data_IF_871959438489
#
_entry.id   IF_871959438489
#
_cell.length_a   1.000
_cell.length_b   1.000
_cell.length_c   1.000
_cell.angle_alpha   90.00
_cell.angle_beta   90.00
_cell.angle_gamma   90.00
#
_symmetry.space_group_name_H-M   'P 1'
#
loop_
_entity.id
_entity.type
_entity.pdbx_description
1 polymer ?
#
# COMPACT_ATOMS: atom_id res chain seq x y z
N UNK A 1 -20.46 32.80 -11.33
CA UNK A 1 -20.44 31.09 -10.50
C UNK A 1 -22.03 30.86 -10.49
N UNK A 2 -22.51 29.89 -10.86
CA UNK A 2 -23.86 29.54 -10.23
C UNK A 2 -23.65 29.08 -9.41
N UNK A 3 -25.36 28.83 -8.60
CA UNK A 3 -25.28 28.37 -7.16
C UNK A 3 -25.60 26.71 -6.79
N UNK A 4 -25.06 26.32 -8.18
CA UNK A 4 -25.02 24.70 -8.17
C UNK A 4 -23.55 24.76 -7.96
N UNK A 5 -22.49 25.64 -8.41
CA UNK A 5 -20.98 25.43 -8.46
C UNK A 5 -20.26 25.80 -6.85
N UNK A 6 -21.26 26.90 -6.19
CA UNK A 6 -20.76 26.82 -4.47
C UNK A 6 -21.41 25.69 -3.74
N UNK A 7 -22.79 25.36 -3.86
CA UNK A 7 -22.64 24.17 -3.01
C UNK A 7 -22.06 22.16 -3.63
N UNK A 8 -21.99 22.56 -4.57
CA UNK A 8 -20.55 21.38 -4.93
C UNK A 8 -19.02 21.75 -4.22
N UNK A 9 -18.71 22.87 -4.19
CA UNK A 9 -17.77 22.99 -3.51
C UNK A 9 -17.86 22.72 -1.82
N UNK A 10 -18.64 23.23 -1.14
CA UNK A 10 -19.28 22.57 0.06
C UNK A 10 -19.50 21.11 0.54
N UNK A 11 -20.06 21.07 -0.54
CA UNK A 11 -20.34 19.10 -0.40
C UNK A 11 -19.48 18.39 -0.74
N UNK A 12 -18.05 18.35 -1.89
CA UNK A 12 -17.73 17.94 -2.07
C UNK A 12 -16.72 17.05 -1.02
N UNK A 13 -16.29 17.98 -0.02
CA UNK A 13 -15.31 17.56 0.71
C UNK A 13 -15.63 16.61 1.72
N UNK A 14 -17.20 17.04 2.44
CA UNK A 14 -17.85 15.76 2.83
C UNK A 14 -18.18 14.43 2.55
N UNK A 15 -18.33 14.19 1.26
CA UNK A 15 -18.17 12.61 -0.06
C UNK A 15 -17.01 12.20 0.28
N UNK A 16 -15.87 12.69 -0.04
CA UNK A 16 -14.86 12.35 0.28
C UNK A 16 -14.24 12.02 1.87
N UNK A 17 -14.51 12.50 2.51
CA UNK A 17 -14.49 12.00 4.08
C UNK A 17 -15.28 10.67 4.34
N UNK A 18 -16.44 10.89 3.62
CA UNK A 18 -16.96 9.57 3.92
C UNK A 18 -16.04 8.19 3.32
N UNK A 19 -16.01 8.05 1.84
CA UNK A 19 -15.08 7.53 1.55
C UNK A 19 -13.84 7.18 2.22
N UNK A 20 -13.37 8.15 2.76
CA UNK A 20 -12.20 7.74 3.05
C UNK A 20 -12.18 6.87 4.38
N UNK A 21 -13.32 7.27 5.34
CA UNK A 21 -13.36 6.09 6.14
C UNK A 21 -14.34 4.98 5.61
N UNK A 22 -14.55 4.74 4.89
CA UNK A 22 -14.70 3.08 4.24
C UNK A 22 -13.69 2.54 3.78
N UNK A 23 -12.49 3.74 2.93
CA UNK A 23 -11.72 2.85 2.82
C UNK A 23 -10.06 2.47 3.88
N UNK A 24 -10.49 3.55 5.15
CA UNK A 24 -9.27 2.88 6.39
C UNK A 24 -10.02 1.75 7.05
N UNK A 25 -11.65 1.63 6.73
CA UNK A 25 -12.26 0.35 7.74
C UNK A 25 -11.32 -0.96 6.53
N UNK A 26 -11.65 -1.02 5.45
CA UNK A 26 -11.03 -1.81 4.44
C UNK A 26 -9.26 -1.88 4.91
N UNK A 27 -8.54 -0.81 4.44
CA UNK A 27 -6.77 -1.07 5.28
C UNK A 27 -7.22 -1.52 6.33
N UNK A 28 -7.70 -1.33 7.76
CA UNK A 28 -7.81 -2.11 9.17
C UNK A 28 -7.26 -3.55 8.96
N UNK A 29 -8.92 -3.69 7.81
CA UNK A 29 -9.21 -5.31 8.16
C UNK A 29 -8.10 -5.78 7.33
N UNK A 30 -7.60 -5.36 6.06
CA UNK A 30 -6.48 -6.01 5.35
C UNK A 30 -5.45 -6.28 6.21
N UNK A 31 -4.83 -5.13 6.85
CA UNK A 31 -3.41 -5.11 7.43
C UNK A 31 -3.84 -6.22 8.54
N UNK A 32 -4.69 -6.18 9.49
CA UNK A 32 -5.46 -6.91 10.70
C UNK A 32 -5.11 -8.77 10.61
N UNK A 33 -5.79 -9.19 9.24
CA UNK A 33 -5.56 -10.39 8.33
C UNK A 33 -4.33 -10.78 8.37
N UNK A 34 -3.96 -12.00 9.41
CA UNK A 34 -2.76 -12.33 9.24
C UNK A 34 -2.72 -13.74 8.14
N UNK A 35 -2.54 -13.11 7.45
CA UNK A 35 -2.52 -14.30 6.24
C UNK A 35 -0.88 -14.16 5.77
N UNK A 36 0.26 -14.98 6.06
CA UNK A 36 1.54 -15.30 5.84
C UNK A 36 1.80 -15.16 4.76
N UNK A 37 1.21 -15.23 3.25
CA UNK A 37 1.30 -15.31 2.10
C UNK A 37 1.10 -14.17 1.29
N UNK A 38 0.11 -13.29 1.36
CA UNK A 38 -0.15 -11.96 1.18
C UNK A 38 0.78 -10.91 1.19
N UNK A 39 1.47 -10.28 0.05
CA UNK A 39 2.38 -9.25 -0.07
C UNK A 39 2.05 -7.81 0.78
N UNK A 40 2.30 -8.02 1.69
CA UNK A 40 1.21 -6.67 2.56
C UNK A 40 2.13 -5.48 2.47
N UNK A 41 3.75 -4.85 2.46
CA UNK A 41 4.32 -3.96 1.95
C UNK A 41 3.73 -2.95 1.33
N UNK A 42 2.83 -3.07 0.13
CA UNK A 42 2.57 -1.88 -0.69
C UNK A 42 1.13 -1.46 -0.07
N UNK A 43 0.54 -2.31 0.35
CA UNK A 43 -0.81 -2.48 1.07
C UNK A 43 -0.23 -1.35 2.32
N UNK A 44 0.95 -1.16 2.79
CA UNK A 44 1.19 -0.29 4.30
C UNK A 44 1.44 0.97 3.52
N UNK A 45 2.25 0.99 2.19
CA UNK A 45 2.45 2.28 1.73
C UNK A 45 1.31 3.24 1.19
N UNK A 46 0.29 2.02 0.31
CA UNK A 46 -1.44 2.84 0.41
C UNK A 46 -1.77 3.22 1.73
N UNK A 47 -1.85 2.55 2.85
CA UNK A 47 -2.06 3.36 3.87
C UNK A 47 -1.48 4.87 4.24
N UNK A 48 -0.52 4.77 4.23
CA UNK A 48 0.17 5.58 4.41
C UNK A 48 0.00 7.17 3.60
N UNK A 49 -0.38 6.60 2.36
CA UNK A 49 -0.98 7.87 1.55
C UNK A 49 -2.15 8.54 1.23
N UNK A 50 -3.09 7.02 2.31
CA UNK A 50 -4.39 7.82 2.56
C UNK A 50 -4.16 8.54 3.58
N UNK A 51 -3.26 8.92 4.97
CA UNK A 51 -3.20 9.39 6.07
C UNK A 51 -3.21 10.65 5.24
N UNK A 52 -1.78 10.24 4.54
CA UNK A 52 -1.74 12.05 4.13
C UNK A 52 -3.06 12.72 3.15
N UNK A 53 -3.89 12.05 2.68
CA UNK A 53 -5.09 12.57 2.41
C UNK A 53 -6.13 12.76 3.32
N UNK A 54 -6.15 12.35 3.94
CA UNK A 54 -7.21 12.23 5.10
C UNK A 54 -6.64 13.75 5.84
N UNK A 55 -5.52 14.29 5.87
CA UNK A 55 -5.04 15.57 6.39
C UNK A 55 -4.95 16.14 5.72
N UNK A 56 -4.58 16.27 3.82
CA UNK A 56 -5.28 17.22 3.33
C UNK A 56 -7.08 17.56 3.13
N UNK A 57 -7.58 16.35 3.42
CA UNK A 57 -9.03 16.60 3.46
C UNK A 57 -9.55 17.53 5.02
N UNK A 58 -9.04 17.09 5.73
CA UNK A 58 -9.19 17.66 7.31
C UNK A 58 -8.68 19.76 7.15
N UNK A 59 -7.60 19.83 6.28
CA UNK A 59 -7.00 20.93 6.07
C UNK A 59 -7.97 21.91 5.53
N UNK A 60 -8.24 21.14 4.58
CA UNK A 60 -9.03 21.62 3.16
C UNK A 60 -10.70 22.32 4.27
N UNK A 61 -11.05 21.33 4.56
CA UNK A 61 -12.16 21.67 5.50
C UNK A 61 -11.99 23.26 6.75
N UNK A 62 -11.11 23.01 7.21
CA UNK A 62 -10.40 23.94 8.25
C UNK A 62 -10.37 25.18 7.42
N UNK A 63 -9.60 25.46 6.38
CA UNK A 63 -9.70 26.35 5.78
C UNK A 63 -11.11 27.26 5.19
N UNK A 64 -11.57 26.30 4.23
CA UNK A 64 -13.00 26.66 4.03
C UNK A 64 -14.14 27.39 5.32
N UNK A 65 -14.11 26.55 6.75
CA UNK A 65 -14.29 27.19 7.73
C UNK A 65 -13.68 28.18 8.62
N UNK A 66 -12.50 28.81 7.65
CA UNK A 66 -11.91 30.05 8.13
C UNK A 66 -11.08 29.76 9.15
N UNK A 67 -11.08 28.29 9.94
CA UNK A 67 -9.67 28.37 11.53
C UNK A 67 -8.51 28.87 10.70
N UNK A 68 -7.89 28.29 9.72
CA UNK A 68 -6.10 28.62 9.45
C UNK A 68 -6.69 29.29 7.74
N UNK A 69 -5.68 29.78 7.69
CA UNK A 69 -5.37 29.89 6.38
C UNK A 69 -4.13 29.34 5.59
N UNK A 70 -4.15 28.81 4.80
CA UNK A 70 -3.49 27.62 4.00
C UNK A 70 -3.19 28.52 2.77
N UNK A 71 -1.96 28.16 2.66
CA UNK A 71 -0.77 28.63 1.60
C UNK A 71 -0.89 27.66 0.36
N UNK A 72 -1.54 28.20 -0.81
CA UNK A 72 -1.99 27.94 -2.52
C UNK A 72 -1.62 26.98 -2.88
N UNK A 73 -0.11 27.06 -2.05
CA UNK A 73 0.92 25.32 -2.46
C UNK A 73 0.46 24.56 -2.08
N UNK A 74 -0.23 24.60 -0.65
CA UNK A 74 -0.09 23.25 -0.21
C UNK A 74 -0.95 22.01 -0.10
N UNK A 75 -1.90 22.43 -0.52
CA UNK A 75 -2.51 21.15 -1.23
C UNK A 75 -1.94 20.82 -2.90
N UNK A 76 -1.54 21.06 -3.88
CA UNK A 76 -0.56 20.23 -4.62
C UNK A 76 0.57 19.80 -4.18
N UNK A 77 1.77 20.35 -3.00
CA UNK A 77 2.25 19.52 -2.89
C UNK A 77 2.55 18.11 -2.06
N UNK A 78 0.96 18.20 -1.33
CA UNK A 78 0.49 16.90 -0.43
C UNK A 78 0.29 16.13 -1.58
N UNK A 79 -0.77 16.21 -2.63
CA UNK A 79 -0.98 15.64 -3.68
C UNK A 79 0.13 15.29 -4.27
N UNK A 80 1.20 15.41 -4.85
CA UNK A 80 2.72 15.14 -5.31
C UNK A 80 3.29 13.95 -4.51
N UNK A 81 3.40 14.20 -2.68
CA UNK A 81 3.59 12.78 -2.54
C UNK A 81 2.59 11.61 -2.56
N UNK A 82 1.03 12.21 -2.49
CA UNK A 82 0.16 10.96 -2.67
C UNK A 82 0.38 9.97 -3.95
N UNK A 83 0.59 10.85 -4.86
CA UNK A 83 0.67 10.62 -6.58
C UNK A 83 2.19 9.32 -6.42
N UNK A 84 3.29 10.14 -6.14
CA UNK A 84 4.73 9.54 -5.69
C UNK A 84 4.48 7.93 -4.77
N UNK A 85 3.72 8.30 -3.61
CA UNK A 85 3.52 7.28 -2.87
C UNK A 85 2.96 6.34 -3.77
N UNK A 86 1.67 6.44 -4.46
CA UNK A 86 1.24 5.28 -5.83
C UNK A 86 1.50 4.64 -6.48
N UNK A 87 2.69 5.54 -6.92
CA UNK A 87 3.56 5.14 -8.09
C UNK A 87 4.81 4.34 -7.77
N UNK A 88 5.06 5.07 -6.31
CA UNK A 88 6.45 3.68 -5.68
C UNK A 88 5.66 2.55 -5.76
N UNK A 89 3.89 2.11 -4.95
CA UNK A 89 3.65 1.16 -4.78
C UNK A 89 3.22 0.13 -5.90
N UNK A 90 2.71 0.83 -7.23
CA UNK A 90 2.54 0.01 -8.35
C UNK A 90 4.62 -0.56 -8.94
N UNK A 91 5.53 0.18 -8.56
CA UNK A 91 6.37 -0.32 -9.10
C UNK A 91 6.77 -1.41 -8.26
N UNK A 92 6.71 -0.69 -6.94
CA UNK A 92 7.07 -2.42 -5.65
C UNK A 92 6.03 -3.76 -6.32
N UNK A 93 4.57 -3.85 -6.37
CA UNK A 93 4.18 -4.67 -6.90
C UNK A 93 4.70 -5.36 -8.11
N UNK A 94 4.86 -4.88 -8.66
CA UNK A 94 5.58 -4.95 -10.56
C UNK A 94 7.09 -5.98 -10.12
N UNK A 95 7.36 -5.07 -9.46
CA UNK A 95 9.27 -6.07 -9.26
C UNK A 95 8.91 -7.36 -8.53
N UNK A 96 7.85 -7.37 -7.37
CA UNK A 96 7.32 -8.67 -6.30
C UNK A 96 6.99 -9.58 -7.91
N UNK A 97 6.28 -9.45 -9.00
CA UNK A 97 5.88 -10.08 -9.59
C UNK A 97 6.66 -10.82 -10.31
N UNK A 98 7.31 -9.81 -11.26
CA UNK A 98 9.09 -10.53 -11.60
C UNK A 98 9.69 -11.03 -11.17
N UNK A 99 10.11 -11.29 -9.67
CA UNK A 99 10.66 -11.81 -8.76
C UNK A 99 10.32 -13.44 -8.74
N UNK A 100 8.81 -13.24 -8.56
CA UNK A 100 7.90 -14.61 -8.25
C UNK A 100 8.24 -15.26 -9.42
N UNK A 101 8.22 -14.94 -10.39
CA UNK A 101 8.29 -15.75 -11.88
C UNK A 101 9.31 -16.18 -12.23
N UNK A 102 10.59 -15.83 -11.55
CA UNK A 102 11.62 -16.22 -12.07
C UNK A 102 11.82 -17.07 -10.75
N UNK A 103 11.58 -17.24 -9.68
CA UNK A 103 11.92 -18.06 -9.13
C UNK A 103 11.04 -19.79 -9.94
N UNK A 104 10.09 -19.75 -10.02
CA UNK A 104 9.30 -21.05 -10.84
C UNK A 104 10.21 -22.03 -12.39
N UNK A 105 11.06 -21.06 -12.69
CA UNK A 105 11.52 -21.71 -14.16
C UNK A 105 12.95 -22.16 -13.70
N UNK A 106 13.68 -22.07 -12.41
CA UNK A 106 14.80 -22.79 -11.92
C UNK A 106 14.38 -24.10 -11.61
N UNK A 107 15.07 -24.91 -12.61
CA UNK A 107 14.90 -26.22 -12.43
C UNK A 107 15.37 -26.94 -11.48
N UNK A 108 14.93 -28.02 -10.13
CA UNK A 108 15.51 -28.52 -9.11
C UNK A 108 17.18 -28.87 -9.34
N UNK A 109 17.74 -27.65 -8.83
CA UNK A 109 19.13 -28.14 -9.12
C UNK A 109 19.45 -29.78 -8.50
N UNK A 110 20.22 -30.14 -9.03
CA UNK A 110 20.18 -31.46 -9.22
C UNK A 110 22.23 -31.93 -8.66
N UNK A 111 22.04 -31.07 -7.22
CA UNK A 111 23.25 -31.29 -6.27
C UNK A 111 22.92 -31.04 -5.14
N UNK A 112 21.57 -32.63 -4.70
CA UNK A 112 21.73 -33.38 -4.21
C UNK A 112 21.78 -34.71 -4.01
N UNK A 113 22.36 -35.56 -5.19
CA UNK A 113 23.02 -36.64 -5.16
C UNK A 113 24.27 -37.03 -5.50
N UNK A 114 24.57 -37.06 -3.97
CA UNK A 114 26.40 -37.10 -3.54
C UNK A 114 26.35 -38.14 -2.26
N UNK A 115 26.30 -39.13 -2.88
CA UNK A 115 26.28 -40.41 -2.16
C UNK A 115 27.45 -40.31 -0.87
N UNK A 116 26.53 -40.82 0.81
CA UNK A 116 27.88 -41.36 1.28
C UNK A 116 27.43 -42.94 1.05
N UNK A 117 28.20 -43.36 0.76
CA UNK A 117 27.91 -45.11 0.40
C UNK A 117 27.91 -45.93 2.26
N UNK A 118 27.30 -46.64 1.82
CA UNK A 118 27.03 -47.37 3.00
C UNK A 118 28.76 -47.90 3.49
N UNK A 119 28.57 -48.18 4.82
CA UNK A 119 29.73 -49.03 5.44
C UNK A 119 28.75 -50.07 6.46
N UNK A 120 28.79 -51.23 5.23
CA UNK A 120 28.50 -52.73 6.25
C UNK A 120 29.85 -52.99 6.75
N UNK A 121 29.70 -53.38 7.88
CA UNK A 121 31.08 -53.99 8.53
C UNK A 121 30.36 -54.46 10.03
N UNK A 122 29.77 -55.28 10.55
CA UNK A 122 30.53 -56.74 11.17
C UNK A 122 30.73 -56.99 12.53
N UNK A 123 29.80 -58.06 13.00
CA UNK A 123 30.45 -58.94 14.12
C UNK A 123 30.14 -58.52 15.80
N UNK A 124 29.64 -59.05 16.40
CA UNK A 124 30.21 -59.96 17.76
C UNK A 124 29.45 -59.30 18.80
N UNK A 125 28.95 -59.97 19.47
CA UNK A 125 28.89 -61.60 19.86
C UNK A 125 27.22 -61.96 20.88
#
# INVERSE_FOLDING_TARGET
MTAADACLRVVAPYYNLILVLIALFFFYKILTTRNCRAYIQPWRLLFVAVLVYIIEQVVAILDIAGAIMVGKLFFPLLEMVIIALFVYTLLLQKAYIEKSATSFTKPPSKHAVGGKKAATGRRGA
#
